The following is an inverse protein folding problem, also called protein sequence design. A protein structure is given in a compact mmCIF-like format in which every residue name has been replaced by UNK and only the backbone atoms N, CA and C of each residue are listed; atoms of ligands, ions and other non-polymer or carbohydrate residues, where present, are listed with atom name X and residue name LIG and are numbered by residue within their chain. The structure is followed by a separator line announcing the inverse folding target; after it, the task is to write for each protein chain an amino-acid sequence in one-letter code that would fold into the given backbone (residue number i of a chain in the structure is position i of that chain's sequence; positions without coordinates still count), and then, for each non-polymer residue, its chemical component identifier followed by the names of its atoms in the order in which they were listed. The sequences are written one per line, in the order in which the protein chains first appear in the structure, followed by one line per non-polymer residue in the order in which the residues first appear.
data_IF_747381416307
#
_entry.id   IF_747381416307
#
_cell.length_a   1.000
_cell.length_b   1.000
_cell.length_c   1.000
_cell.angle_alpha   90.00
_cell.angle_beta   90.00
_cell.angle_gamma   90.00
#
_symmetry.space_group_name_H-M   'P 1'
#
loop_
_entity.id
_entity.type
_entity.pdbx_description
1 polymer ?
#
# COMPACT_ATOMS: atom_id res chain seq x y z
N UNK A 1 -41.95 -26.97 -35.86
CA UNK A 1 -40.79 -27.16 -35.57
C UNK A 1 -39.72 -25.74 -35.73
N UNK A 2 -39.53 -24.78 -34.93
CA UNK A 2 -38.75 -23.91 -35.12
C UNK A 2 -37.38 -24.02 -34.38
N UNK A 3 -36.57 -24.17 -35.02
CA UNK A 3 -34.72 -24.29 -34.68
C UNK A 3 -35.27 -23.53 -33.24
N UNK A 4 -34.50 -23.83 -32.52
CA UNK A 4 -34.29 -23.03 -30.81
C UNK A 4 -32.66 -22.68 -31.38
N UNK A 5 -32.61 -21.04 -31.71
CA UNK A 5 -31.08 -21.14 -32.11
C UNK A 5 -30.25 -21.53 -30.57
N UNK A 6 -29.67 -21.62 -31.06
CA UNK A 6 -28.80 -22.18 -30.04
C UNK A 6 -27.55 -20.85 -29.55
N UNK A 7 -28.30 -19.78 -28.75
CA UNK A 7 -27.22 -18.72 -28.67
C UNK A 7 -26.10 -19.65 -27.52
N UNK A 8 -24.87 -19.64 -28.60
CA UNK A 8 -23.78 -19.90 -27.86
C UNK A 8 -23.33 -18.77 -26.85
N UNK A 9 -23.26 -19.50 -25.69
CA UNK A 9 -22.96 -18.23 -24.49
C UNK A 9 -21.44 -18.06 -24.68
N UNK A 10 -21.14 -17.03 -24.60
CA UNK A 10 -19.70 -16.15 -25.35
C UNK A 10 -19.13 -16.19 -23.68
N UNK A 11 -18.57 -17.09 -23.99
CA UNK A 11 -17.06 -16.57 -22.56
C UNK A 11 -16.67 -14.86 -21.65
N UNK A 12 -16.33 -14.84 -21.31
CA UNK A 12 -16.11 -13.12 -20.31
C UNK A 12 -15.18 -12.40 -21.27
N UNK A 13 -14.49 -13.01 -22.06
CA UNK A 13 -13.40 -12.63 -22.66
C UNK A 13 -13.54 -12.52 -24.16
N UNK A 14 -14.63 -12.65 -25.35
CA UNK A 14 -15.34 -12.93 -26.04
C UNK A 14 -16.01 -11.49 -26.15
N UNK A 15 -17.10 -11.71 -24.40
CA UNK A 15 -18.29 -10.54 -24.71
C UNK A 15 -17.21 -9.11 -24.52
N UNK A 16 -16.31 -8.89 -23.52
CA UNK A 16 -15.54 -7.47 -23.43
C UNK A 16 -15.30 -7.37 -24.88
N UNK A 17 -14.36 -8.52 -25.96
CA UNK A 17 -14.22 -8.03 -27.06
C UNK A 17 -15.20 -7.57 -28.01
N UNK A 18 -16.26 -8.14 -27.90
CA UNK A 18 -17.28 -8.23 -28.75
C UNK A 18 -18.15 -6.32 -28.23
N UNK A 19 -18.29 -6.13 -27.00
CA UNK A 19 -18.80 -4.63 -26.68
C UNK A 19 -17.52 -3.69 -27.00
N UNK A 20 -16.43 -3.93 -26.82
CA UNK A 20 -15.64 -2.87 -27.18
C UNK A 20 -15.40 -2.91 -28.65
N UNK A 21 -15.76 -3.73 -29.68
CA UNK A 21 -16.15 -3.47 -30.77
C UNK A 21 -16.99 -3.08 -31.52
N UNK A 22 -18.00 -3.42 -30.52
CA UNK A 22 -19.61 -2.71 -30.93
C UNK A 22 -20.25 -1.88 -30.24
N UNK A 23 -19.39 -1.61 -29.07
CA UNK A 23 -20.15 -0.08 -27.89
C UNK A 23 -18.88 0.29 -27.13
N UNK A 24 -17.64 0.80 -28.34
CA UNK A 24 -16.59 1.24 -27.29
C UNK A 24 -16.67 2.08 -26.36
N UNK A 25 -17.56 3.30 -26.60
CA UNK A 25 -18.17 4.27 -25.40
C UNK A 25 -18.86 4.15 -24.59
N UNK A 26 -19.47 2.87 -24.29
CA UNK A 26 -20.02 2.39 -23.20
C UNK A 26 -19.53 1.76 -22.48
N UNK A 27 -19.99 2.64 -20.74
CA UNK A 27 -19.51 2.15 -19.59
C UNK A 27 -19.63 0.97 -19.21
N UNK A 28 -18.16 0.24 -19.05
CA UNK A 28 -18.13 -1.11 -18.81
C UNK A 28 -17.66 -1.03 -17.01
N UNK A 29 -17.05 -0.52 -16.64
CA UNK A 29 -16.74 -0.08 -14.73
C UNK A 29 -17.20 1.55 -14.51
N UNK A 30 -17.61 1.24 -13.25
CA UNK A 30 -17.57 2.58 -12.13
C UNK A 30 -16.91 2.76 -11.18
N UNK A 31 -15.83 3.46 -11.25
CA UNK A 31 -14.63 3.51 -9.77
C UNK A 31 -14.49 5.17 -9.38
N UNK A 32 -15.18 5.25 -8.28
CA UNK A 32 -14.03 6.32 -7.50
C UNK A 32 -14.93 8.04 -8.43
N UNK A 33 -16.21 7.22 -9.05
CA UNK A 33 -16.90 8.90 -9.69
C UNK A 33 -16.10 8.56 -11.05
N UNK A 34 -15.09 8.28 -11.75
CA UNK A 34 -15.05 7.84 -12.78
C UNK A 34 -15.63 6.54 -13.69
N UNK A 35 -15.76 7.11 -14.76
CA UNK A 35 -16.46 5.78 -15.54
C UNK A 35 -15.54 5.40 -16.68
N UNK A 36 -15.47 4.17 -17.00
CA UNK A 36 -14.26 3.17 -17.72
C UNK A 36 -15.08 2.53 -18.77
N UNK A 37 -14.94 3.17 -20.06
CA UNK A 37 -15.36 2.40 -21.34
C UNK A 37 -15.18 0.96 -21.62
N UNK A 38 -15.91 0.39 -22.44
CA UNK A 38 -15.43 -1.16 -22.85
C UNK A 38 -14.28 -0.83 -23.64
N UNK A 39 -14.14 -0.18 -24.26
CA UNK A 39 -12.79 0.27 -24.87
C UNK A 39 -11.50 0.27 -24.34
N UNK A 40 -11.36 1.10 -23.47
CA UNK A 40 -10.71 1.29 -22.26
C UNK A 40 -10.43 -0.08 -21.26
N UNK A 41 -11.47 -0.68 -21.29
CA UNK A 41 -11.58 -2.38 -20.41
C UNK A 41 -10.38 -3.29 -20.82
N UNK A 42 -11.23 -3.07 -22.50
CA UNK A 42 -10.43 -4.19 -23.28
C UNK A 42 -8.63 -3.41 -23.91
N UNK A 43 -8.54 -2.53 -23.76
CA UNK A 43 -7.16 -1.62 -23.78
C UNK A 43 -6.23 -1.80 -22.96
N UNK A 44 -6.60 -2.13 -21.37
CA UNK A 44 -5.79 -2.43 -20.52
C UNK A 44 -5.45 -3.84 -20.46
N UNK A 45 -6.60 -4.49 -20.22
CA UNK A 45 -6.54 -5.82 -20.59
C UNK A 45 -5.97 -6.48 -21.45
N UNK A 46 -5.78 -6.22 -22.71
CA UNK A 46 -4.65 -6.48 -23.84
C UNK A 46 -3.24 -6.35 -23.22
N UNK A 47 -2.82 -4.43 -22.55
CA UNK A 47 -2.13 -4.68 -21.99
C UNK A 47 -1.01 -5.62 -21.11
N UNK A 48 -2.31 -6.16 -20.01
CA UNK A 48 -1.97 -7.28 -19.02
C UNK A 48 -1.41 -8.05 -19.30
N UNK A 49 -2.56 -9.02 -20.20
CA UNK A 49 -2.30 -9.93 -21.59
C UNK A 49 -0.71 -10.25 -21.78
N UNK A 50 -0.53 -9.40 -22.62
CA UNK A 50 1.15 -8.89 -23.44
C UNK A 50 2.13 -8.90 -22.37
N UNK A 51 1.83 -8.06 -21.63
CA UNK A 51 2.89 -7.71 -20.41
C UNK A 51 3.16 -8.87 -19.27
N UNK A 52 2.25 -9.95 -19.18
CA UNK A 52 2.32 -11.77 -18.56
C UNK A 52 3.05 -12.26 -19.58
N UNK A 53 2.30 -12.46 -21.22
CA UNK A 53 3.34 -12.65 -22.07
C UNK A 53 4.94 -12.85 -21.94
N UNK A 54 4.95 -11.48 -22.38
CA UNK A 54 6.52 -10.98 -22.29
C UNK A 54 7.06 -11.23 -20.50
N UNK A 55 6.84 -11.25 -19.93
CA UNK A 55 7.06 -12.30 -18.46
C UNK A 55 7.13 -13.97 -18.40
N UNK A 56 6.82 -14.46 -19.88
CA UNK A 56 7.18 -16.07 -19.87
C UNK A 56 5.77 -16.83 -19.17
N UNK A 57 4.49 -15.79 -19.12
CA UNK A 57 3.75 -16.34 -18.81
C UNK A 57 2.76 -17.12 -19.72
N UNK A 58 2.73 -18.17 -19.99
CA UNK A 58 1.70 -19.55 -21.16
C UNK A 58 0.28 -19.59 -20.90
N UNK A 59 -0.35 -19.70 -21.82
CA UNK A 59 -1.35 -20.71 -22.15
C UNK A 59 -1.51 -22.00 -20.93
N UNK A 60 -2.35 -22.01 -19.71
CA UNK A 60 -2.39 -22.71 -18.67
C UNK A 60 -1.65 -22.31 -17.80
N UNK A 61 -0.61 -21.29 -17.81
CA UNK A 61 0.02 -21.11 -16.43
C UNK A 61 -1.46 -20.12 -15.33
N UNK A 62 -0.83 -20.23 -14.21
CA UNK A 62 -1.61 -19.56 -13.35
C UNK A 62 -1.17 -18.11 -12.98
N UNK A 63 -1.97 -17.71 -12.76
CA UNK A 63 -1.88 -15.97 -12.38
C UNK A 63 -2.61 -15.82 -10.83
N UNK A 64 -1.93 -15.79 -10.20
CA UNK A 64 -2.37 -15.22 -8.58
C UNK A 64 -2.59 -13.59 -8.90
N UNK A 65 -4.09 -13.37 -7.94
CA UNK A 65 -4.01 -12.38 -8.57
C UNK A 65 -4.60 -11.56 -6.97
N UNK A 66 -4.19 -11.07 -5.85
CA UNK A 66 -4.62 -10.41 -4.61
C UNK A 66 -4.39 -8.75 -4.87
N UNK A 67 -5.82 -8.69 -5.35
CA UNK A 67 -5.98 -6.95 -5.11
C UNK A 67 -7.67 -6.40 -4.62
N UNK A 68 -7.70 -5.07 -4.58
CA UNK A 68 -8.63 -4.62 -3.70
C UNK A 68 -9.50 -4.57 -5.04
N UNK A 69 -11.07 -4.86 -4.52
CA UNK A 69 -11.77 -4.17 -5.93
C UNK A 69 -11.87 -2.87 -6.48
N UNK A 70 -10.98 -3.03 -6.87
CA UNK A 70 -10.26 -1.67 -7.92
C UNK A 70 -10.28 -1.89 -9.52
N UNK A 71 -10.60 -1.09 -10.61
CA UNK A 71 -10.17 -1.41 -12.03
C UNK A 71 -8.81 -2.36 -12.52
N UNK A 72 -7.47 -2.21 -11.65
CA UNK A 72 -6.96 -3.26 -11.93
C UNK A 72 -6.81 -4.77 -11.47
N UNK A 73 -7.44 -4.96 -10.12
CA UNK A 73 -7.94 -6.48 -10.65
C UNK A 73 -8.86 -6.91 -11.55
N UNK A 74 -9.72 -6.00 -12.47
CA UNK A 74 -10.43 -6.35 -13.45
C UNK A 74 -9.73 -6.44 -14.27
N UNK A 75 -8.80 -6.11 -14.98
CA UNK A 75 -7.71 -5.92 -15.89
C UNK A 75 -6.66 -7.13 -15.81
N UNK A 76 -6.48 -7.18 -14.62
CA UNK A 76 -5.34 -8.37 -13.98
C UNK A 76 -6.53 -9.69 -14.55
N UNK A 77 -7.40 -10.15 -14.04
CA UNK A 77 -8.37 -11.12 -14.77
C UNK A 77 -8.81 -11.15 -15.60
N UNK A 78 -9.03 -9.91 -16.30
CA UNK A 78 -9.93 -10.39 -17.90
C UNK A 78 -8.45 -10.25 -18.49
N UNK A 79 -7.28 -9.54 -18.23
CA UNK A 79 -5.99 -9.93 -19.10
C UNK A 79 -5.38 -11.62 -19.21
N UNK A 80 -5.21 -12.23 -17.51
CA UNK A 80 -5.13 -13.23 -17.27
C UNK A 80 -5.64 -13.97 -18.22
N UNK A 81 -7.04 -14.01 -18.53
CA UNK A 81 -8.16 -14.83 -19.71
C UNK A 81 -7.62 -14.55 -20.48
N UNK A 82 -7.54 -13.41 -21.14
CA UNK A 82 -7.33 -13.01 -22.56
C UNK A 82 -5.95 -14.15 -23.33
N UNK A 83 -4.83 -13.94 -22.13
CA UNK A 83 -3.92 -14.65 -22.29
C UNK A 83 -4.13 -16.13 -22.27
N UNK A 84 -4.97 -16.85 -22.12
CA UNK A 84 -5.61 -18.18 -21.87
C UNK A 84 -4.74 -18.75 -20.66
N UNK A 85 -4.20 -17.92 -19.56
CA UNK A 85 -3.90 -18.31 -18.80
C UNK A 85 -5.11 -18.41 -17.39
N UNK A 86 -4.55 -19.12 -16.28
CA UNK A 86 -5.65 -19.27 -14.94
C UNK A 86 -5.64 -18.41 -14.26
N UNK A 87 -6.81 -17.63 -14.09
CA UNK A 87 -7.11 -16.05 -12.77
C UNK A 87 -7.04 -17.30 -11.63
N UNK A 88 -6.35 -16.95 -10.68
CA UNK A 88 -6.51 -17.47 -9.31
C UNK A 88 -6.37 -16.35 -8.25
N UNK A 89 -8.02 -15.55 -8.71
CA UNK A 89 -8.14 -14.72 -7.56
C UNK A 89 -8.21 -14.83 -5.72
N UNK A 90 -7.60 -14.34 -4.80
CA UNK A 90 -8.12 -14.61 -3.94
C UNK A 90 -7.95 -13.17 -3.08
N UNK A 91 -8.59 -13.68 -1.62
CA UNK A 91 -8.61 -12.32 -0.62
C UNK A 91 -7.48 -11.87 -0.26
N UNK A 92 -7.75 -10.46 -0.42
CA UNK A 92 -6.80 -9.11 0.23
C UNK A 92 -6.41 -9.53 1.61
N UNK A 93 -7.28 -10.29 2.37
CA UNK A 93 -7.35 -9.96 3.75
C UNK A 93 -6.71 -11.52 4.38
N UNK A 94 -5.98 -12.06 3.11
CA UNK A 94 -5.56 -13.06 3.73
C UNK A 94 -3.83 -12.95 4.03
N UNK A 95 -2.90 -14.07 4.93
CA UNK A 95 -1.80 -13.86 5.67
C UNK A 95 -1.23 -14.82 4.92
N UNK A 96 0.25 -14.77 5.37
CA UNK A 96 1.29 -15.45 5.23
C UNK A 96 1.19 -17.12 4.89
N UNK A 97 0.55 -17.64 5.91
CA UNK A 97 0.33 -19.27 5.71
C UNK A 97 -0.79 -19.37 4.58
N UNK A 98 -1.71 -18.54 4.73
CA UNK A 98 -2.84 -19.13 3.73
C UNK A 98 -2.54 -18.31 2.27
N UNK A 99 -1.48 -17.22 2.01
CA UNK A 99 -1.29 -17.14 1.09
C UNK A 99 -0.22 -18.10 0.13
N UNK A 100 0.57 -18.29 1.38
CA UNK A 100 1.49 -19.57 0.68
C UNK A 100 0.72 -20.69 0.55
N UNK A 101 -0.46 -21.50 1.35
CA UNK A 101 -0.91 -22.67 0.97
C UNK A 101 -1.69 -22.57 -0.26
N UNK A 102 -2.29 -20.89 -0.92
CA UNK A 102 -2.92 -20.79 -2.04
C UNK A 102 -1.88 -21.10 -3.29
N UNK A 103 -1.03 -20.07 -2.76
CA UNK A 103 0.12 -20.71 -4.01
C UNK A 103 0.39 -21.61 -4.43
N UNK A 104 0.91 -22.19 -3.36
CA UNK A 104 1.72 -23.62 -3.45
C UNK A 104 0.48 -24.77 -3.81
N UNK A 105 -0.75 -24.81 -3.69
CA UNK A 105 -1.89 -25.41 -4.13
C UNK A 105 -2.05 -25.24 -5.71
N UNK A 106 -2.17 -24.29 -5.75
CA UNK A 106 -2.35 -23.17 -7.50
C UNK A 106 -1.02 -23.26 -8.23
N UNK A 107 -0.48 -23.65 -7.70
CA UNK A 107 0.94 -23.78 -8.29
C UNK A 107 1.29 -22.37 -9.07
N UNK A 108 0.69 -20.95 -8.78
CA UNK A 108 1.13 -20.16 -9.61
C UNK A 108 2.34 -19.39 -10.11
N UNK A 109 2.02 -19.29 -11.61
CA UNK A 109 3.60 -18.91 -12.10
C UNK A 109 3.69 -17.59 -11.71
N UNK A 110 3.19 -16.57 -11.56
CA UNK A 110 2.50 -15.17 -11.60
C UNK A 110 1.93 -15.28 -10.25
N UNK A 111 2.29 -13.96 -9.56
CA UNK A 111 1.40 -13.05 -8.91
C UNK A 111 1.21 -11.49 -8.86
N UNK A 112 0.19 -11.42 -8.46
CA UNK A 112 -0.25 -9.88 -8.91
C UNK A 112 -0.60 -9.51 -7.65
N UNK A 113 0.01 -8.68 -6.54
CA UNK A 113 -0.24 -8.22 -5.15
C UNK A 113 -0.42 -6.80 -5.31
N UNK A 114 -0.84 -6.21 -3.96
CA UNK A 114 -0.30 -4.46 -3.33
C UNK A 114 1.11 -4.74 -2.93
N UNK A 115 1.60 -3.54 -2.91
CA UNK A 115 2.73 -3.44 -2.80
C UNK A 115 3.24 -3.97 -1.19
N UNK A 116 2.60 -3.60 -0.21
CA UNK A 116 2.43 -4.12 0.72
C UNK A 116 2.38 -5.40 1.78
N UNK A 117 2.42 -6.34 0.11
CA UNK A 117 2.73 -7.70 0.50
C UNK A 117 4.04 -7.95 0.45
N UNK A 118 4.74 -7.67 -0.48
CA UNK A 118 5.89 -7.39 -0.59
C UNK A 118 7.42 -7.94 0.91
N UNK A 119 7.10 -7.45 1.63
CA UNK A 119 7.65 -7.89 2.81
C UNK A 119 7.69 -9.88 2.89
N UNK A 120 6.50 -9.73 3.08
CA UNK A 120 5.71 -11.68 3.19
C UNK A 120 5.73 -12.13 1.90
N UNK A 121 5.71 -11.45 1.20
CA UNK A 121 6.06 -12.85 -0.31
C UNK A 121 7.41 -12.75 -0.13
N UNK A 122 8.41 -12.50 0.09
CA UNK A 122 9.80 -12.39 0.24
C UNK A 122 10.16 -13.72 1.52
N UNK A 123 9.43 -13.72 2.61
CA UNK A 123 9.35 -14.59 3.51
C UNK A 123 9.21 -15.55 3.03
N UNK A 124 7.87 -15.99 2.12
CA UNK A 124 7.01 -17.09 2.02
C UNK A 124 8.36 -17.65 0.43
N UNK A 125 8.71 -17.00 -0.66
CA UNK A 125 9.34 -16.75 -1.50
C UNK A 125 9.98 -18.42 -1.90
N UNK A 126 11.14 -19.06 -0.36
CA UNK A 126 11.56 -20.17 -1.19
C UNK A 126 10.95 -21.43 -0.58
N UNK A 127 9.92 -21.34 -0.52
CA UNK A 127 9.18 -22.49 0.00
C UNK A 127 7.70 -22.24 -1.05
N UNK A 128 7.80 -21.72 -2.62
CA UNK A 128 7.39 -21.05 -3.60
C UNK A 128 8.15 -21.50 -5.30
N UNK A 129 8.65 -22.76 -5.64
CA UNK A 129 9.35 -22.99 -6.62
C UNK A 129 8.48 -22.60 -7.74
N UNK A 130 7.56 -22.73 -8.01
CA UNK A 130 6.54 -22.75 -9.28
C UNK A 130 6.50 -20.91 -9.15
N UNK A 131 6.73 -20.40 -8.22
CA UNK A 131 6.24 -18.61 -8.37
C UNK A 131 7.76 -17.87 -9.41
N UNK A 132 7.72 -17.67 -10.29
CA UNK A 132 8.77 -17.03 -10.95
C UNK A 132 8.61 -15.42 -11.23
N UNK A 133 7.44 -14.77 -10.85
CA UNK A 133 7.08 -13.42 -11.55
C UNK A 133 6.13 -13.42 -10.23
N UNK A 134 6.72 -11.95 -9.60
CA UNK A 134 5.67 -11.18 -8.87
C UNK A 134 5.52 -10.18 -9.08
N UNK A 135 4.54 -9.28 -9.95
CA UNK A 135 4.06 -7.87 -9.86
C UNK A 135 3.06 -6.90 -8.57
N UNK A 136 4.24 -6.26 -8.34
CA UNK A 136 3.14 -5.30 -7.14
C UNK A 136 2.61 -4.26 -7.59
N UNK A 137 1.55 -3.65 -6.93
CA UNK A 137 0.45 -2.64 -7.63
C UNK A 137 0.65 -2.07 -5.97
N UNK A 138 -0.13 -0.79 -6.64
CA UNK A 138 -0.65 -0.05 -5.29
C UNK A 138 -0.88 1.27 -4.99
N UNK A 139 -1.71 1.84 -3.88
CA UNK A 139 -1.72 3.53 -3.54
C UNK A 139 -0.95 4.14 -3.64
N UNK A 140 -0.61 5.18 -3.93
CA UNK A 140 -0.15 6.42 -3.89
C UNK A 140 0.56 6.47 -2.52
N UNK A 141 1.42 6.21 -1.52
CA UNK A 141 2.38 6.84 -0.68
C UNK A 141 3.88 5.73 -0.68
N UNK A 142 4.52 6.32 -1.51
CA UNK A 142 5.94 6.27 -1.26
C UNK A 142 6.21 6.83 -0.15
N UNK A 143 6.75 6.74 1.40
CA UNK A 143 6.49 6.92 2.39
C UNK A 143 8.76 7.05 2.49
N UNK A 144 9.00 7.84 2.77
CA UNK A 144 10.33 8.83 2.64
C UNK A 144 11.17 8.62 4.17
N UNK A 145 12.00 7.45 3.70
CA UNK A 145 12.97 7.39 5.33
C UNK A 145 14.58 7.42 5.00
N UNK A 146 14.62 8.26 5.94
CA UNK A 146 16.53 8.58 5.90
C UNK A 146 16.25 8.34 7.18
N UNK A 147 17.03 7.62 8.01
CA UNK A 147 17.52 7.37 9.05
C UNK A 147 17.95 8.20 10.30
N UNK A 148 18.35 9.30 9.62
CA UNK A 148 18.78 10.41 10.14
C UNK A 148 17.89 11.21 10.38
N UNK A 149 17.07 11.49 8.87
CA UNK A 149 15.94 12.48 8.55
C UNK A 149 14.59 12.52 9.15
N UNK A 150 14.48 11.31 9.98
CA UNK A 150 12.75 10.48 9.89
C UNK A 150 12.74 10.02 10.88
N UNK A 151 11.69 10.60 11.81
CA UNK A 151 11.47 9.77 12.98
C UNK A 151 9.68 9.20 12.59
N UNK A 152 9.80 7.38 13.00
CA UNK A 152 9.04 7.19 13.04
C UNK A 152 8.28 6.97 14.69
N UNK A 153 6.94 7.17 14.51
CA UNK A 153 6.04 6.87 15.89
C UNK A 153 5.45 6.08 15.49
N UNK A 154 5.17 4.87 16.55
CA UNK A 154 3.90 3.78 16.52
C UNK A 154 3.37 4.13 17.54
N UNK A 155 1.79 3.87 17.59
CA UNK A 155 0.96 3.61 18.84
C UNK A 155 -0.12 2.86 18.53
N UNK A 156 -0.26 1.95 19.24
CA UNK A 156 -0.85 0.94 19.83
C UNK A 156 -1.52 1.47 20.66
N UNK A 157 -2.88 0.96 20.14
CA UNK A 157 -4.47 1.72 21.06
C UNK A 157 -5.26 0.72 21.24
N UNK A 158 -5.98 0.89 21.80
CA UNK A 158 -7.58 0.03 22.14
C UNK A 158 -8.35 0.49 20.84
N UNK A 159 -8.65 -0.75 20.55
CA UNK A 159 -9.78 -0.93 18.87
C UNK A 159 -11.38 0.17 19.31
N UNK A 160 -11.67 0.29 20.59
CA UNK A 160 -12.61 1.71 20.79
C UNK A 160 -11.98 2.98 20.46
N UNK A 161 -10.82 3.02 20.52
CA UNK A 161 -10.33 4.88 20.14
C UNK A 161 -10.33 4.75 18.89
N UNK A 162 -10.38 3.93 17.68
CA UNK A 162 -10.28 3.72 16.31
C UNK A 162 -11.83 3.87 16.04
N UNK A 163 -12.65 2.81 16.42
CA UNK A 163 -14.06 2.69 16.18
C UNK A 163 -14.60 3.51 15.26
N UNK A 164 -14.65 4.72 14.97
CA UNK A 164 -14.66 5.80 14.85
C UNK A 164 -13.62 6.10 14.15
N UNK A 165 -13.66 6.15 12.79
CA UNK A 165 -12.47 5.81 11.87
C UNK A 165 -12.30 7.73 11.44
N UNK A 166 -12.97 8.52 11.32
CA UNK A 166 -12.67 10.34 11.19
C UNK A 166 -12.52 10.68 12.28
N UNK A 167 -13.27 10.53 13.97
CA UNK A 167 -12.95 10.80 14.80
C UNK A 167 -11.36 10.63 14.92
N UNK A 168 -11.21 9.23 14.65
CA UNK A 168 -9.40 8.88 15.24
C UNK A 168 -8.53 10.00 14.14
N UNK A 169 -8.87 9.47 12.64
CA UNK A 169 -8.05 10.33 12.16
C UNK A 169 -7.88 12.06 12.27
N UNK A 170 -8.96 12.65 12.76
CA UNK A 170 -9.11 14.23 13.36
C UNK A 170 -8.29 14.05 14.37
N UNK A 171 -8.22 13.22 15.49
CA UNK A 171 -7.94 13.61 16.76
C UNK A 171 -6.51 12.99 16.26
N UNK A 172 -5.38 12.36 15.68
CA UNK A 172 -4.37 11.82 15.75
C UNK A 172 -3.87 13.02 14.46
N UNK A 173 -4.37 13.71 13.65
CA UNK A 173 -4.06 14.69 12.57
C UNK A 173 -3.45 15.92 13.66
N UNK A 174 -4.65 16.42 14.74
CA UNK A 174 -4.57 17.22 15.75
C UNK A 174 -3.11 17.13 16.64
N UNK A 175 -2.85 15.70 16.57
CA UNK A 175 -1.58 15.48 18.06
C UNK A 175 -0.57 15.65 17.33
N UNK A 176 -0.52 14.99 15.31
CA UNK A 176 0.57 14.94 15.05
C UNK A 176 1.25 16.65 14.72
N UNK A 177 0.06 17.23 14.37
CA UNK A 177 0.11 18.42 14.08
C UNK A 177 0.85 19.77 15.00
N UNK A 178 0.47 19.28 16.49
CA UNK A 178 0.89 20.16 17.81
C UNK A 178 2.59 19.40 17.70
N UNK A 179 2.55 18.89 17.14
CA UNK A 179 4.71 17.79 17.32
C UNK A 179 4.54 18.67 16.74
N UNK A 180 4.81 19.17 15.07
CA UNK A 180 5.35 19.75 14.15
C UNK A 180 5.19 21.04 14.81
N UNK A 181 3.97 22.01 15.26
CA UNK A 181 4.09 23.33 16.11
C UNK A 181 5.01 22.89 17.11
N UNK A 182 5.37 22.19 17.75
CA UNK A 182 6.28 22.20 19.64
C UNK A 182 7.30 21.83 18.96
N UNK A 183 8.11 21.03 17.65
CA UNK A 183 9.21 21.43 16.95
C UNK A 183 9.57 22.87 16.61
N UNK A 184 9.03 23.41 16.42
CA UNK A 184 9.23 25.29 16.12
C UNK A 184 8.63 25.28 14.99
N UNK A 185 7.97 24.34 14.05
CA UNK A 185 7.50 24.83 12.46
C UNK A 185 6.12 25.84 12.96
N UNK A 186 6.44 26.84 12.02
CA UNK A 186 5.42 27.72 12.10
C UNK A 186 4.03 27.49 10.70
N UNK A 187 2.76 27.66 10.82
CA UNK A 187 1.89 27.83 9.77
C UNK A 187 2.02 26.32 8.93
N UNK A 188 2.05 25.20 9.89
CA UNK A 188 1.73 24.03 10.00
C UNK A 188 0.04 23.16 9.98
N UNK A 189 -0.42 22.83 9.12
CA UNK A 189 -1.82 22.52 9.50
C UNK A 189 -1.64 21.29 8.67
N UNK A 190 -3.01 20.69 9.31
CA UNK A 190 -3.80 18.97 9.01
C UNK A 190 -4.62 19.11 7.70
N UNK A 191 -3.83 18.24 6.29
CA UNK A 191 -4.89 17.72 5.53
C UNK A 191 -5.71 16.76 5.77
N UNK A 192 -7.06 16.71 6.12
CA UNK A 192 -7.98 15.50 6.62
C UNK A 192 -7.15 14.18 5.54
N UNK A 193 -7.16 13.70 6.84
CA UNK A 193 -7.05 12.13 6.54
C UNK A 193 -5.64 11.98 6.12
N UNK A 194 -4.53 12.13 7.18
CA UNK A 194 -3.66 11.62 7.12
C UNK A 194 -2.15 12.30 6.63
N UNK A 195 -2.10 13.76 6.66
CA UNK A 195 -0.96 14.36 6.61
C UNK A 195 -0.86 15.84 6.80
N UNK A 196 0.35 15.98 7.31
CA UNK A 196 0.40 17.26 7.84
C UNK A 196 1.26 17.69 7.25
N UNK A 197 1.11 19.51 6.46
CA UNK A 197 1.25 20.38 5.52
C UNK A 197 2.37 21.32 5.81
N UNK A 198 2.87 22.20 5.40
CA UNK A 198 3.60 23.80 5.23
C UNK A 198 3.91 24.10 4.63
N UNK A 199 3.71 25.19 3.24
CA UNK A 199 3.57 25.79 2.28
C UNK A 199 3.31 24.59 1.50
N UNK A 200 2.02 23.75 1.43
CA UNK A 200 1.99 22.84 0.57
C UNK A 200 2.67 21.96 0.38
N UNK A 201 3.45 21.49 1.07
CA UNK A 201 4.93 20.89 1.41
C UNK A 201 4.27 19.88 2.22
N UNK A 202 4.41 18.45 1.87
CA UNK A 202 3.91 17.30 3.04
C UNK A 202 5.37 17.41 4.35
N UNK A 203 5.37 17.40 5.74
CA UNK A 203 5.97 17.64 6.74
C UNK A 203 5.86 16.09 7.85
N UNK A 204 4.71 15.69 7.75
CA UNK A 204 4.20 14.36 8.67
C UNK A 204 3.31 13.79 7.64
N UNK A 205 3.28 12.71 8.30
CA UNK A 205 1.93 11.64 7.60
C UNK A 205 1.49 10.75 8.58
N UNK A 206 0.32 9.69 8.40
CA UNK A 206 0.25 8.93 9.60
C UNK A 206 -1.23 8.22 8.65
N UNK A 207 -0.88 6.72 9.00
CA UNK A 207 -2.08 6.01 8.67
C UNK A 207 -2.27 5.05 10.12
N UNK A 208 -3.90 4.79 10.11
CA UNK A 208 -4.48 4.46 11.06
C UNK A 208 -4.74 2.91 10.74
N UNK A 209 -4.40 1.34 11.05
CA UNK A 209 -5.16 0.37 10.92
C UNK A 209 -5.40 -0.50 11.64
N UNK A 210 -6.76 -1.52 11.69
CA UNK A 210 -7.05 -2.32 12.91
C UNK A 210 -6.27 -3.62 12.91
N UNK A 211 -5.50 -4.47 13.86
CA UNK A 211 -5.13 -5.60 13.52
C UNK A 211 -5.77 -6.14 15.52
N UNK A 212 -6.57 -7.37 15.42
CA UNK A 212 -6.77 -7.89 16.44
C UNK A 212 -7.83 -7.10 17.70
N UNK A 213 -8.56 -6.42 16.87
CA UNK A 213 -9.41 -5.05 18.20
C UNK A 213 -8.52 -4.05 18.46
N UNK A 214 -7.20 -4.24 18.37
CA UNK A 214 -5.98 -3.53 18.28
C UNK A 214 -6.16 -1.78 17.36
N UNK A 215 -5.95 -0.58 18.00
CA UNK A 215 -5.72 0.18 16.51
C UNK A 215 -4.18 0.64 16.49
N UNK A 216 -3.67 0.43 15.20
CA UNK A 216 -2.27 0.79 15.06
C UNK A 216 -2.12 1.86 14.37
N UNK A 217 -1.50 3.22 14.64
CA UNK A 217 -1.24 4.39 14.51
C UNK A 217 0.05 4.29 14.25
N UNK A 218 0.62 4.46 12.59
CA UNK A 218 2.10 4.81 11.94
C UNK A 218 2.40 5.59 11.35
N UNK A 219 2.95 6.92 11.98
CA UNK A 219 3.10 7.84 11.97
C UNK A 219 5.01 8.47 11.12
N UNK A 220 5.00 9.29 10.47
CA UNK A 220 6.21 9.85 10.54
C UNK A 220 6.38 10.93 10.08
N UNK A 221 7.46 11.82 10.63
CA UNK A 221 7.81 12.88 11.05
C UNK A 221 8.90 12.87 10.01
N UNK A 222 9.22 14.37 9.14
CA UNK A 222 10.93 14.54 8.41
C UNK A 222 11.40 15.63 8.91
N UNK A 223 12.04 15.28 9.78
CA UNK A 223 13.51 16.31 10.47
C UNK A 223 14.73 16.45 10.06
N UNK A 224 15.00 16.12 8.74
CA UNK A 224 15.84 16.53 8.08
C UNK A 224 15.80 16.35 6.33
N UNK A 225 16.10 17.62 5.92
CA UNK A 225 15.77 17.19 4.57
C UNK A 225 15.89 15.75 3.74
N UNK A 226 15.36 15.40 2.81
CA UNK A 226 15.37 13.91 2.14
C UNK A 226 15.61 14.64 0.88
N UNK A 227 16.59 14.27 0.05
CA UNK A 227 16.84 13.71 -1.19
C UNK A 227 15.99 12.88 -1.76
N UNK A 228 14.81 12.95 -2.76
CA UNK A 228 13.73 12.21 -3.20
C UNK A 228 14.85 11.93 -5.05
N UNK A 229 15.77 12.22 -5.29
CA UNK A 229 16.67 12.29 -6.21
C UNK A 229 17.55 10.65 -5.66
N UNK A 230 18.03 10.38 -5.09
CA UNK A 230 18.44 9.06 -4.45
C UNK A 230 17.94 7.45 -4.11
N UNK A 231 16.27 8.21 -3.92
CA UNK A 231 15.73 6.96 -3.97
C UNK A 231 14.91 6.94 -5.94
N UNK A 232 14.84 8.06 -5.97
CA UNK A 232 14.65 7.68 -7.49
C UNK A 232 15.63 6.67 -8.81
N UNK A 233 16.72 6.95 -8.13
CA UNK A 233 17.64 5.92 -8.92
C UNK A 233 17.45 4.60 -8.40
N UNK A 234 16.84 4.08 -7.20
CA UNK A 234 16.27 3.18 -7.06
C UNK A 234 15.06 2.19 -7.24
N UNK A 235 13.99 3.27 -7.48
CA UNK A 235 12.64 3.19 -7.92
C UNK A 235 12.40 3.79 -8.69
N UNK A 236 12.39 3.21 -9.73
CA UNK A 236 12.00 3.53 -10.96
C UNK A 236 10.30 4.18 -11.18
N UNK A 237 10.26 5.34 -11.38
CA UNK A 237 8.92 6.04 -11.41
C UNK A 237 9.14 6.56 -13.08
N UNK A 238 8.21 6.51 -14.06
CA UNK A 238 7.54 7.16 -15.28
C UNK A 238 8.18 8.68 -14.74
N UNK A 239 8.57 9.62 -15.96
CA UNK A 239 8.93 10.95 -15.37
C UNK A 239 8.03 11.60 -15.57
N UNK A 240 6.88 11.29 -16.27
CA UNK A 240 4.90 11.82 -16.35
C UNK A 240 4.16 12.12 -15.00
N UNK A 241 4.76 10.75 -14.39
CA UNK A 241 3.96 10.63 -12.66
C UNK A 241 4.93 11.23 -12.12
N UNK A 242 6.39 11.36 -12.12
CA UNK A 242 7.02 11.32 -11.14
C UNK A 242 6.68 12.79 -9.90
N UNK A 243 6.22 13.70 -10.58
CA UNK A 243 5.65 14.88 -9.44
C UNK A 243 4.26 14.26 -8.75
N UNK A 244 4.09 13.47 -9.37
CA UNK A 244 2.36 12.68 -8.72
C UNK A 244 2.85 11.87 -7.39
N UNK A 245 4.03 10.80 -7.62
CA UNK A 245 4.06 9.87 -7.13
C UNK A 245 4.85 10.47 -5.53
N UNK A 246 5.74 11.23 -6.10
CA UNK A 246 6.53 11.66 -4.92
C UNK A 246 6.28 12.99 -4.75
N UNK A 247 5.25 13.50 -3.81
CA UNK A 247 4.44 14.13 -3.28
C UNK A 247 5.76 15.43 -2.53
N UNK A 248 5.71 16.57 -3.02
CA UNK A 248 6.78 17.77 -2.45
C UNK A 248 6.70 17.02 -0.79
N UNK A 249 7.88 17.14 -0.11
CA UNK A 249 8.19 17.09 1.06
C UNK A 249 9.39 18.75 1.84
N UNK A 250 8.67 18.64 2.87
CA UNK A 250 9.51 19.34 3.63
C UNK A 250 10.13 19.15 5.25
N UNK A 251 10.72 19.20 5.80
CA UNK A 251 11.20 18.76 6.70
C UNK A 251 11.44 19.99 7.96
N UNK A 252 11.24 19.43 9.47
CA UNK A 252 11.69 20.90 10.53
C UNK A 252 12.79 21.20 10.62
N UNK A 253 14.07 20.64 9.65
CA UNK A 253 15.37 21.79 9.52
C UNK A 253 15.49 22.61 8.78
N UNK A 254 14.76 22.17 7.10
CA UNK A 254 14.24 23.42 6.11
C UNK A 254 12.90 23.99 6.55
N UNK A 255 12.19 24.20 7.93
CA UNK A 255 11.02 25.07 7.87
C UNK A 255 11.82 26.38 9.19
N UNK A 256 12.63 25.57 9.95
CA UNK A 256 13.20 26.06 11.50
C UNK A 256 14.87 26.29 11.13
N UNK A 257 15.40 26.12 10.24
CA UNK A 257 16.73 25.96 10.17
C UNK A 257 17.64 25.30 11.12
N UNK A 258 17.40 24.19 11.91
CA UNK A 258 17.52 23.65 12.67
C UNK A 258 17.27 22.29 12.90
N UNK A 259 17.83 21.20 12.63
CA UNK A 259 17.47 19.45 12.62
C UNK A 259 17.48 19.63 14.38
N UNK A 260 15.94 18.89 15.06
CA UNK A 260 15.76 18.90 16.40
C UNK A 260 16.53 17.43 16.45
N UNK A 261 17.36 17.77 18.08
CA UNK A 261 17.75 16.45 18.56
C UNK A 261 16.92 15.21 18.90
N UNK A 262 17.24 13.75 18.98
CA UNK A 262 16.43 13.21 19.52
C UNK A 262 15.73 12.89 20.50
N UNK A 263 16.47 13.62 21.97
CA UNK A 263 15.48 14.02 23.20
C UNK A 263 14.78 15.07 22.73
N UNK A 264 14.59 16.07 22.38
CA UNK A 264 14.02 16.93 22.44
C UNK A 264 12.77 16.26 21.42
N UNK A 265 12.63 15.63 20.35
CA UNK A 265 12.20 14.69 19.48
C UNK A 265 11.35 14.05 20.52
N UNK A 266 11.45 13.16 21.01
CA UNK A 266 11.12 12.20 22.53
C UNK A 266 10.20 12.76 23.10
N UNK A 267 10.80 13.70 23.86
CA UNK A 267 10.13 14.60 24.78
C UNK A 267 9.06 15.44 23.96
N UNK A 268 9.09 15.91 23.16
CA UNK A 268 7.74 16.71 22.11
C UNK A 268 6.60 15.55 21.62
N UNK A 269 7.31 14.50 21.07
CA UNK A 269 5.83 13.25 21.02
C UNK A 269 5.68 13.15 22.18
N UNK A 270 6.15 12.67 23.09
CA UNK A 270 5.29 12.10 24.68
C UNK A 270 4.47 13.23 25.10
N UNK A 271 5.06 14.59 25.06
CA UNK A 271 4.17 15.71 25.65
C UNK A 271 2.85 15.82 24.98
N UNK A 272 2.44 15.60 23.82
CA UNK A 272 1.54 16.11 22.51
C UNK A 272 0.84 14.73 22.71
N UNK A 273 1.20 13.86 22.82
CA UNK A 273 0.65 12.30 22.59
C UNK A 273 -0.74 12.31 24.17
N UNK A 274 0.36 12.69 25.25
CA UNK A 274 -0.01 12.45 26.68
C UNK A 274 -1.47 13.69 26.80
N UNK A 275 -0.44 14.51 25.84
CA UNK A 275 -2.24 15.52 25.95
C UNK A 275 -3.49 15.09 25.48
N UNK A 276 -3.23 14.94 23.67
CA UNK A 276 -3.80 14.30 22.85
C UNK A 276 -5.20 13.24 23.61
N UNK A 277 -4.37 12.40 23.67
CA UNK A 277 -4.81 11.06 24.30
C UNK A 277 -5.35 10.82 25.95
N UNK A 278 -5.01 12.60 26.54
CA UNK A 278 -5.26 12.37 28.29
C UNK A 278 -4.56 10.70 28.76
N UNK A 279 -3.54 10.50 28.59
CA UNK A 279 -2.50 9.26 29.06
C UNK A 279 -1.42 9.79 29.94
N UNK A 280 -0.62 8.86 30.52
CA UNK A 280 0.62 8.87 31.45
C UNK A 280 1.35 8.39 30.45
N UNK A 281 2.18 8.82 29.96
CA UNK A 281 3.43 7.87 29.21
C UNK A 281 4.45 7.19 30.45
N UNK A 282 4.95 6.08 30.34
CA UNK A 282 5.98 5.74 31.45
C UNK A 282 7.26 5.25 30.13
N UNK A 283 8.20 5.36 30.70
CA UNK A 283 9.21 4.36 30.51
C UNK A 283 8.98 3.06 30.93
N UNK A 284 9.28 2.28 29.62
CA UNK A 284 8.55 0.52 30.33
C UNK A 284 10.27 -0.20 29.41
N UNK A 285 10.53 -1.31 30.10
CA UNK A 285 11.26 -1.95 29.30
C UNK A 285 10.22 -2.72 28.63
N UNK A 286 10.84 -3.63 27.54
CA UNK A 286 10.10 -4.43 26.54
C UNK A 286 9.61 -5.72 27.68
N UNK A 287 8.41 -6.30 27.51
CA UNK A 287 7.80 -7.26 28.57
C UNK A 287 8.56 -8.59 27.82
N UNK A 288 8.67 -9.53 28.61
CA UNK A 288 9.75 -10.71 28.34
C UNK A 288 9.13 -11.42 27.53
N UNK A 289 7.83 -11.40 27.05
CA UNK A 289 7.08 -12.05 25.47
C UNK A 289 7.22 -10.83 24.42
N UNK A 290 7.40 -9.80 24.66
CA UNK A 290 7.57 -8.85 23.72
C UNK A 290 9.24 -8.59 23.45
N UNK A 291 10.08 -8.74 24.42
CA UNK A 291 11.87 -9.21 24.07
C UNK A 291 11.74 -10.24 23.20
N UNK A 292 10.90 -11.49 23.71
CA UNK A 292 11.00 -12.81 23.15
C UNK A 292 10.53 -12.67 21.35
N UNK A 293 9.42 -11.97 21.25
CA UNK A 293 8.90 -11.54 19.84
C UNK A 293 10.12 -10.83 18.98
N UNK A 294 10.66 -9.86 19.97
CA UNK A 294 11.91 -8.51 19.05
C UNK A 294 13.12 -9.36 18.55
N UNK A 295 13.34 -10.52 19.99
CA UNK A 295 14.82 -11.38 19.53
C UNK A 295 13.87 -12.44 18.68
N UNK A 296 13.12 -13.08 18.30
CA UNK A 296 12.59 -13.47 17.31
C UNK A 296 13.29 -12.92 15.81
N UNK A 297 12.27 -12.12 16.10
CA UNK A 297 12.19 -10.85 14.88
C UNK A 297 13.46 -10.75 13.95
N UNK A 298 14.38 -10.18 15.26
CA UNK A 298 15.61 -9.74 15.20
C UNK A 298 16.28 -11.00 14.74
N UNK A 299 16.40 -12.49 15.06
CA UNK A 299 17.04 -13.62 14.64
C UNK A 299 16.57 -14.13 13.62
N UNK A 300 14.95 -14.14 13.64
CA UNK A 300 14.47 -14.11 11.46
C UNK A 300 15.59 -13.38 10.65
N UNK A 301 15.92 -12.22 10.95
CA UNK A 301 16.62 -11.15 9.97
C UNK A 301 17.85 -11.08 10.24
N UNK A 302 18.75 -11.94 11.12
CA UNK A 302 19.98 -12.42 11.23
C UNK A 302 20.50 -13.61 10.55
N UNK A 303 19.54 -14.63 10.39
CA UNK A 303 19.66 -16.05 10.26
C UNK A 303 19.79 -16.41 8.94
N UNK A 304 20.27 -14.77 8.05
CA UNK A 304 20.58 -15.02 6.91
C UNK A 304 22.50 -14.59 6.58
N UNK A 305 22.73 -15.77 7.40
CA UNK A 305 24.52 -16.11 6.65
C UNK A 305 24.84 -17.19 6.74
#
# INVERSE_FOLDING_TARGET
MSAESNKKVLGLVPSIERWAASLPDAVALHFEGEAITYEQLNLRANQVANGLQGLGVEKGDRVAITLPNTPEFVYALVGTLKLGAVAVPFNTLYKGGEILHILKDSGAKCLIALTNFAPMINEIMPELPALEQVILTGERNLLFAHPESTAFIQLVLPGDLIRNVDKAYEKMGHTLLKIIVDLGVKDAWYKHRGSIRVRGEKIASFVISEVEGMGLVNAVVFLGPLDTRDFLRVVWVPPEIRDKVVEPLSSVQQETGKRPLWDQVKETVQAAIQRGFQVEIKEGSMLRDELFGYEKLRSLAYKAR
#
